data_IF_097956724713
#
_entry.id   IF_097956724713
#
_cell.length_a   1.000
_cell.length_b   1.000
_cell.length_c   1.000
_cell.angle_alpha   90.00
_cell.angle_beta   90.00
_cell.angle_gamma   90.00
#
_symmetry.space_group_name_H-M   'P 1'
#
loop_
_entity.id
_entity.type
_entity.pdbx_description
1 polymer ?
#
# COMPACT_ATOMS: atom_id res chain seq x y z
N UNK A 1 10.55 15.01 -2.97
CA UNK A 1 10.67 13.84 -2.73
C UNK A 1 9.21 12.81 -3.50
N UNK A 2 9.49 11.85 -4.02
CA UNK A 2 7.76 11.07 -4.66
C UNK A 2 8.13 10.11 -3.61
N UNK A 3 7.01 9.69 -2.98
CA UNK A 3 6.82 8.30 -2.52
C UNK A 3 5.45 7.29 -3.50
N UNK A 4 6.28 5.93 -3.20
CA UNK A 4 5.32 5.33 -3.88
C UNK A 4 4.39 4.29 -2.53
N UNK A 5 2.94 4.44 -2.37
CA UNK A 5 2.11 3.56 -2.04
C UNK A 5 1.10 2.54 -2.53
N UNK A 6 1.17 1.50 -1.85
CA UNK A 6 0.30 0.46 -2.47
C UNK A 6 -1.11 -0.24 -1.62
N UNK A 7 -2.11 -0.22 -1.52
CA UNK A 7 -3.07 -0.29 -0.57
C UNK A 7 -3.63 -1.48 -0.83
N UNK A 8 -4.62 -2.11 -0.07
CA UNK A 8 -4.76 -3.69 -0.33
C UNK A 8 -3.56 -4.46 -0.70
N UNK A 9 -2.63 -4.26 0.55
CA UNK A 9 -1.32 -5.44 0.18
C UNK A 9 -1.93 -6.22 1.66
N UNK A 10 -1.49 -7.57 1.52
CA UNK A 10 -1.74 -8.70 2.64
C UNK A 10 -1.80 -7.93 3.98
N UNK A 11 -2.98 -8.59 4.68
CA UNK A 11 -2.72 -8.38 6.23
C UNK A 11 -3.17 -6.93 6.50
N UNK A 12 -3.19 -5.91 5.34
CA UNK A 12 -3.71 -4.83 6.07
C UNK A 12 -4.94 -4.61 5.33
N UNK A 13 -5.84 -4.33 6.55
CA UNK A 13 -7.70 -4.13 6.23
C UNK A 13 -7.54 -2.12 5.84
N UNK A 14 -9.00 -1.96 5.56
CA UNK A 14 -9.29 -0.98 5.20
C UNK A 14 -9.27 0.15 6.04
N UNK A 15 -9.14 0.41 7.27
CA UNK A 15 -8.82 1.42 8.48
C UNK A 15 -7.46 1.37 8.64
N UNK A 16 -6.68 0.19 8.65
CA UNK A 16 -4.95 0.76 8.42
C UNK A 16 -4.22 1.11 7.21
N UNK A 17 -4.86 1.44 6.13
CA UNK A 17 -4.49 1.84 4.94
C UNK A 17 -5.28 3.02 5.17
N UNK A 18 -6.01 3.39 5.51
CA UNK A 18 -7.00 4.79 5.80
C UNK A 18 -5.53 5.39 6.91
N UNK A 19 -5.18 4.70 8.17
CA UNK A 19 -4.59 5.21 9.31
C UNK A 19 -3.22 5.68 8.44
N UNK A 20 -2.56 4.81 7.49
CA UNK A 20 -1.22 5.23 6.92
C UNK A 20 -1.26 6.10 6.43
N UNK A 21 -2.37 6.05 5.46
CA UNK A 21 -2.58 7.63 4.19
C UNK A 21 -2.38 9.00 5.38
N UNK A 22 -3.66 8.96 6.71
CA UNK A 22 -3.03 10.13 7.53
C UNK A 22 -1.87 10.29 8.16
N UNK A 23 -1.21 8.95 8.62
CA UNK A 23 0.18 9.41 9.23
C UNK A 23 0.92 9.71 8.40
N UNK A 24 1.06 9.36 7.12
CA UNK A 24 2.12 9.96 5.78
C UNK A 24 2.26 11.52 5.56
N UNK A 25 1.18 12.07 5.66
CA UNK A 25 0.81 13.42 5.67
C UNK A 25 0.79 14.26 7.44
N UNK A 26 0.50 13.81 8.16
CA UNK A 26 0.23 14.68 9.17
C UNK A 26 2.15 14.36 10.11
N UNK A 27 2.50 13.20 9.63
CA UNK A 27 3.93 13.17 10.74
C UNK A 27 5.09 13.61 9.64
N UNK A 28 5.48 14.76 10.87
CA UNK A 28 6.94 15.33 10.16
C UNK A 28 7.97 14.85 9.03
N UNK A 29 8.12 13.47 10.13
CA UNK A 29 8.79 12.40 8.98
C UNK A 29 8.68 12.01 7.85
N UNK A 30 7.33 12.18 7.10
CA UNK A 30 7.10 11.97 6.15
C UNK A 30 6.72 13.28 5.31
N UNK A 31 5.69 13.73 4.45
CA UNK A 31 5.00 14.97 3.51
C UNK A 31 5.84 15.00 2.93
N UNK A 32 6.28 13.38 1.49
CA UNK A 32 6.68 14.01 0.40
C UNK A 32 6.13 14.98 -0.87
N UNK A 33 6.27 15.40 -1.35
CA UNK A 33 6.05 16.55 -2.42
C UNK A 33 5.16 15.86 -3.39
N UNK A 34 5.14 14.11 -3.54
CA UNK A 34 4.78 13.51 -4.48
C UNK A 34 3.98 12.31 -3.96
N UNK A 35 3.38 11.42 -4.28
CA UNK A 35 2.55 10.43 -3.98
C UNK A 35 1.75 9.53 -5.38
N UNK A 36 2.74 8.43 -5.80
CA UNK A 36 1.75 7.78 -6.52
C UNK A 36 1.52 6.52 -6.04
N UNK A 37 -0.40 6.21 -5.93
CA UNK A 37 -0.74 5.15 -5.55
C UNK A 37 -0.88 4.14 -6.19
N UNK A 38 -0.65 2.74 -6.22
CA UNK A 38 -0.95 1.75 -7.01
C UNK A 38 -1.63 0.86 -6.03
N UNK A 39 -2.69 0.46 -5.77
CA UNK A 39 -3.86 -0.83 -5.48
C UNK A 39 -2.82 -1.90 -5.83
N UNK A 40 -2.84 -2.77 -4.40
CA UNK A 40 -2.05 -4.45 -4.78
C UNK A 40 -3.10 -4.82 -5.73
N UNK A 41 -2.07 -5.57 -6.58
CA UNK A 41 -3.03 -6.29 -8.13
C UNK A 41 -2.29 -7.91 -7.61
N UNK A 42 -3.20 -9.04 -8.16
CA UNK A 42 -2.98 -10.11 -7.84
C UNK A 42 -2.28 -10.67 -9.49
N UNK A 43 -0.60 -10.70 -9.90
CA UNK A 43 -0.34 -10.50 -11.04
C UNK A 43 -0.03 -11.90 -11.43
N UNK A 44 -0.46 -12.97 -12.37
CA UNK A 44 -0.13 -14.19 -12.31
C UNK A 44 1.41 -14.07 -12.75
N UNK A 45 2.17 -15.09 -12.05
CA UNK A 45 3.51 -15.43 -12.00
C UNK A 45 4.42 -14.53 -11.32
N UNK A 46 3.38 -14.14 -10.19
CA UNK A 46 4.00 -13.73 -8.87
C UNK A 46 3.48 -14.23 -7.61
N UNK A 47 4.70 -13.86 -6.32
CA UNK A 47 3.78 -14.43 -4.93
C UNK A 47 3.06 -14.19 -4.34
N UNK A 48 2.68 -12.75 -4.47
CA UNK A 48 1.15 -12.83 -4.56
C UNK A 48 0.23 -13.37 -5.11
N UNK A 49 0.49 -13.94 -6.40
CA UNK A 49 -0.23 -14.83 -7.20
C UNK A 49 -0.58 -16.38 -6.38
N UNK A 50 0.52 -16.79 -6.08
CA UNK A 50 0.49 -18.39 -5.03
C UNK A 50 -0.01 -18.08 -3.55
N UNK A 51 -0.31 -16.80 -3.38
CA UNK A 51 -0.72 -16.48 -2.04
C UNK A 51 -2.74 -16.55 -2.05
N UNK A 52 -2.95 -15.64 -3.43
CA UNK A 52 -4.35 -15.66 -3.48
C UNK A 52 -4.70 -16.41 -3.92
N UNK A 53 -3.86 -17.97 -4.59
CA UNK A 53 -4.14 -19.55 -4.55
C UNK A 53 -4.25 -20.09 -3.57
N UNK A 54 -4.27 -19.87 -2.77
CA UNK A 54 -4.09 -20.17 -1.39
C UNK A 54 -5.32 -19.85 -0.37
N UNK A 55 -5.46 -18.73 -0.41
CA UNK A 55 -6.24 -18.26 0.81
C UNK A 55 -5.35 -17.73 1.89
#
# INVERSE_FOLDING_TARGET
IVAHMMPDLPNVDLDRDVEQFKEFFENPAFRADGLKIYPTLVIRGTGLYELWKTG
#
